data_IF_077405360044
#
_entry.id   IF_077405360044
#
_cell.length_a   1.000
_cell.length_b   1.000
_cell.length_c   1.000
_cell.angle_alpha   90.00
_cell.angle_beta   90.00
_cell.angle_gamma   90.00
#
_symmetry.space_group_name_H-M   'P 1'
#
loop_
_entity.id
_entity.type
_entity.pdbx_description
1 polymer ?
#
# COMPACT_ATOMS: atom_id res chain seq x y z
N UNK A 1 56.63 26.07 -64.52
CA UNK A 1 55.87 25.88 -65.06
C UNK A 1 54.33 25.02 -64.06
N UNK A 2 53.32 25.58 -63.74
CA UNK A 2 51.79 24.90 -63.22
C UNK A 2 51.56 23.77 -62.54
N UNK A 3 51.35 23.63 -61.17
CA UNK A 3 50.03 24.54 -60.80
C UNK A 3 49.23 24.44 -59.48
N UNK A 4 49.19 25.41 -58.63
CA UNK A 4 48.15 25.01 -57.30
C UNK A 4 46.93 24.09 -57.99
N UNK A 5 46.73 23.11 -56.87
CA UNK A 5 45.60 23.33 -56.35
C UNK A 5 45.60 21.93 -55.74
N UNK A 6 44.70 21.75 -54.05
CA UNK A 6 43.94 22.73 -53.09
C UNK A 6 43.53 21.75 -52.50
N UNK A 7 42.68 22.60 -50.96
CA UNK A 7 41.41 22.11 -50.50
C UNK A 7 41.17 20.83 -50.41
N UNK A 8 42.08 20.03 -49.06
CA UNK A 8 41.19 18.86 -48.56
C UNK A 8 41.93 19.03 -46.77
N UNK A 9 40.81 20.02 -46.34
CA UNK A 9 40.29 19.93 -45.23
C UNK A 9 41.03 19.10 -44.04
N UNK A 10 41.57 19.97 -43.17
CA UNK A 10 40.53 20.10 -41.61
C UNK A 10 39.98 19.29 -41.28
N UNK A 11 39.92 18.01 -41.25
CA UNK A 11 39.52 16.39 -40.47
C UNK A 11 40.23 16.97 -39.47
N UNK A 12 40.37 17.60 -38.42
CA UNK A 12 41.03 17.59 -36.89
C UNK A 12 40.91 15.67 -36.89
N UNK A 13 41.40 15.00 -36.83
CA UNK A 13 41.11 13.75 -36.07
C UNK A 13 40.41 13.50 -35.26
N UNK A 14 39.62 14.30 -34.63
CA UNK A 14 38.63 13.71 -33.46
C UNK A 14 39.17 12.26 -33.17
N UNK A 15 40.28 12.21 -32.21
CA UNK A 15 40.49 10.81 -31.63
C UNK A 15 39.49 10.18 -30.56
N UNK A 16 38.73 9.20 -31.45
CA UNK A 16 37.73 9.04 -30.80
C UNK A 16 38.29 8.17 -29.49
N UNK A 17 38.59 8.62 -28.48
CA UNK A 17 39.22 7.55 -27.04
C UNK A 17 37.60 6.44 -26.92
N UNK A 18 38.35 4.86 -26.90
CA UNK A 18 37.88 3.97 -27.66
C UNK A 18 36.48 4.10 -26.11
N UNK A 19 35.50 3.96 -26.20
CA UNK A 19 34.40 4.04 -25.06
C UNK A 19 34.86 2.90 -24.12
N UNK A 20 35.24 2.44 -22.79
CA UNK A 20 35.77 1.77 -22.40
C UNK A 20 34.40 0.59 -22.11
N UNK A 21 34.69 -0.44 -22.42
CA UNK A 21 33.91 -1.54 -22.55
C UNK A 21 33.35 -1.78 -20.90
N UNK A 22 34.19 -1.61 -19.78
CA UNK A 22 34.01 -2.03 -18.33
C UNK A 22 33.40 -0.51 -18.08
N UNK A 23 32.97 0.49 -18.73
CA UNK A 23 32.62 1.09 -18.29
C UNK A 23 30.69 1.16 -18.73
N UNK A 24 30.61 0.45 -19.72
CA UNK A 24 29.61 0.39 -20.48
C UNK A 24 29.09 -1.02 -19.25
N UNK A 25 29.51 -1.70 -18.81
CA UNK A 25 29.09 -2.92 -18.18
C UNK A 25 28.86 -2.46 -16.65
N UNK A 26 29.40 -1.88 -15.91
CA UNK A 26 29.28 -1.54 -14.85
C UNK A 26 28.28 -0.54 -14.92
N UNK A 27 27.76 0.60 -15.87
CA UNK A 27 26.69 1.33 -15.29
C UNK A 27 25.43 0.32 -16.09
N UNK A 28 25.39 -0.90 -17.00
CA UNK A 28 24.32 -1.84 -16.70
C UNK A 28 23.92 -2.65 -15.45
N UNK A 29 25.27 -2.64 -14.86
CA UNK A 29 24.85 -3.94 -13.81
C UNK A 29 24.00 -2.61 -12.45
N UNK A 30 24.80 -1.41 -12.56
CA UNK A 30 24.04 -0.08 -11.65
C UNK A 30 22.44 -0.05 -11.94
N UNK A 31 21.95 -0.44 -13.21
CA UNK A 31 20.81 -0.14 -13.82
C UNK A 31 19.78 -1.08 -13.26
N UNK A 32 20.44 -2.19 -13.71
CA UNK A 32 19.97 -3.87 -13.51
C UNK A 32 19.50 -3.88 -11.79
N UNK A 33 20.87 -3.02 -10.87
CA UNK A 33 20.35 -3.66 -9.47
C UNK A 33 19.49 -2.25 -8.86
N UNK A 34 19.47 -1.36 -9.35
CA UNK A 34 18.31 -0.24 -9.29
C UNK A 34 16.88 -1.16 -9.74
N UNK A 35 16.71 -1.24 -10.94
CA UNK A 35 15.32 -2.25 -11.38
C UNK A 35 15.05 -2.79 -10.58
N UNK A 36 15.95 -4.07 -9.99
CA UNK A 36 15.68 -4.86 -8.97
C UNK A 36 15.12 -4.49 -7.74
N UNK A 37 15.84 -3.26 -7.19
CA UNK A 37 15.22 -3.00 -6.01
C UNK A 37 13.93 -2.18 -6.40
N UNK A 38 13.84 -1.60 -6.76
CA UNK A 38 12.40 -1.30 -7.14
C UNK A 38 11.24 -2.46 -7.37
N UNK A 39 11.28 -3.34 -8.17
CA UNK A 39 11.04 -4.67 -8.49
C UNK A 39 10.39 -5.01 -6.45
N UNK A 40 11.53 -5.29 -5.77
CA UNK A 40 11.21 -6.01 -4.39
C UNK A 40 10.45 -5.12 -3.83
N UNK A 41 10.69 -3.41 -3.60
CA UNK A 41 9.41 -2.46 -3.25
C UNK A 41 8.29 -3.06 -3.39
N UNK A 42 8.19 -2.93 -4.36
CA UNK A 42 6.60 -3.18 -5.02
C UNK A 42 5.98 -4.84 -4.99
N UNK A 43 7.09 -5.78 -4.86
CA UNK A 43 6.78 -6.98 -4.13
C UNK A 43 6.01 -7.06 -2.93
N UNK A 44 7.06 -5.78 -2.14
CA UNK A 44 6.72 -6.20 -0.27
C UNK A 44 5.73 -5.25 -0.11
N UNK A 45 5.28 -4.63 -1.21
CA UNK A 45 4.40 -3.55 -0.73
C UNK A 45 2.63 -4.04 -0.83
N UNK A 46 2.27 -5.52 -1.38
CA UNK A 46 1.17 -5.98 -1.50
C UNK A 46 0.64 -7.04 0.14
N UNK A 47 1.68 -7.21 0.93
CA UNK A 47 1.34 -7.99 2.53
C UNK A 47 0.35 -7.47 2.96
N UNK A 48 -0.20 -6.38 3.26
CA UNK A 48 -0.98 -5.76 4.11
C UNK A 48 -2.21 -5.00 4.29
N UNK A 49 -3.14 -6.67 3.87
CA UNK A 49 -4.93 -6.23 4.29
C UNK A 49 -5.34 -7.73 5.04
N UNK A 50 -5.43 -7.82 6.43
CA UNK A 50 -5.91 -8.24 6.80
C UNK A 50 -7.13 -8.10 7.22
N UNK A 51 -8.08 -7.80 6.38
CA UNK A 51 -9.67 -8.39 7.00
C UNK A 51 -9.70 -9.38 7.63
N UNK A 52 -10.16 -9.09 9.13
CA UNK A 52 -10.23 -9.92 9.70
C UNK A 52 -12.07 -10.00 9.73
N UNK A 53 -12.20 -11.13 9.14
CA UNK A 53 -13.82 -11.67 9.39
C UNK A 53 -14.31 -11.95 10.73
N UNK A 54 -15.37 -11.64 11.27
CA UNK A 54 -16.25 -11.75 12.37
C UNK A 54 -16.47 -13.10 12.45
N UNK A 55 -15.76 -13.67 13.51
CA UNK A 55 -16.53 -14.98 13.80
C UNK A 55 -17.79 -15.35 14.00
N UNK A 56 -18.10 -16.58 14.28
CA UNK A 56 -19.74 -17.24 14.17
C UNK A 56 -20.40 -16.54 15.08
N UNK A 57 -19.24 -16.48 15.95
CA UNK A 57 -19.93 -16.56 17.79
C UNK A 57 -20.11 -14.30 17.32
N UNK A 58 -19.36 -14.04 17.45
CA UNK A 58 -19.25 -12.61 17.20
C UNK A 58 -20.42 -11.82 16.28
N UNK A 59 -20.76 -12.54 15.51
CA UNK A 59 -21.78 -12.51 13.95
C UNK A 59 -23.14 -12.76 15.09
N UNK A 60 -23.69 -13.79 15.76
CA UNK A 60 -24.50 -14.03 16.65
C UNK A 60 -24.91 -12.84 17.87
N UNK A 61 -23.73 -12.47 18.19
CA UNK A 61 -23.85 -11.33 19.56
C UNK A 61 -23.90 -10.11 19.66
N UNK A 62 -23.53 -9.53 17.75
CA UNK A 62 -24.42 -8.92 16.95
C UNK A 62 -25.61 -8.61 16.16
N UNK A 63 -26.41 -10.10 15.86
CA UNK A 63 -27.45 -9.88 15.60
C UNK A 63 -28.23 -9.89 16.75
N UNK A 64 -28.11 -10.72 17.93
CA UNK A 64 -28.92 -10.25 18.77
C UNK A 64 -29.04 -9.11 19.70
N UNK A 65 -28.01 -8.58 19.71
CA UNK A 65 -27.68 -7.34 20.33
C UNK A 65 -28.76 -6.23 19.43
N UNK A 66 -28.48 -6.12 18.31
CA UNK A 66 -29.37 -5.25 17.23
C UNK A 66 -30.71 -5.60 17.35
N UNK A 67 -31.16 -7.07 17.61
CA UNK A 67 -32.65 -7.34 17.88
C UNK A 67 -33.45 -6.67 19.14
N UNK A 68 -32.72 -6.80 19.96
CA UNK A 68 -32.78 -6.40 21.51
C UNK A 68 -32.84 -4.67 21.48
N UNK A 69 -31.80 -4.24 20.55
CA UNK A 69 -32.09 -2.92 20.29
C UNK A 69 -33.35 -2.42 19.97
N UNK A 70 -33.59 -3.37 18.84
CA UNK A 70 -34.82 -2.75 17.55
C UNK A 70 -35.96 -2.95 18.51
N UNK A 71 -36.31 -4.06 19.80
CA UNK A 71 -37.63 -4.10 20.21
C UNK A 71 -37.23 -2.99 21.38
N UNK A 72 -36.40 -2.79 21.47
CA UNK A 72 -35.99 -1.16 22.94
C UNK A 72 -35.88 -1.90 23.95
N UNK A 73 -35.51 -3.05 23.98
CA UNK A 73 -34.68 -3.97 25.25
C UNK A 73 -33.58 -3.41 25.94
N UNK A 74 -33.04 -2.34 25.74
CA UNK A 74 -32.04 -1.49 25.97
C UNK A 74 -31.23 -2.24 27.05
N UNK A 75 -31.68 -2.18 28.19
CA UNK A 75 -30.90 -2.95 29.55
C UNK A 75 -30.22 -4.41 28.99
N UNK A 76 -30.93 -5.10 27.73
CA UNK A 76 -30.25 -6.17 27.64
C UNK A 76 -29.57 -6.19 26.62
N UNK A 77 -29.77 -5.45 25.43
CA UNK A 77 -28.83 -4.62 24.51
C UNK A 77 -26.94 -4.36 25.04
N UNK A 78 -27.50 -3.37 26.21
CA UNK A 78 -26.37 -2.47 26.58
C UNK A 78 -24.82 -3.62 26.83
N UNK A 79 -24.96 -4.41 27.34
CA UNK A 79 -23.87 -5.96 27.86
C UNK A 79 -23.48 -6.47 26.10
N UNK A 80 -24.28 -6.52 25.50
CA UNK A 80 -23.57 -7.04 23.85
C UNK A 80 -23.16 -6.11 23.66
N UNK A 81 -23.88 -4.39 23.24
CA UNK A 81 -22.59 -3.59 22.69
C UNK A 81 -21.80 -3.39 23.27
N UNK A 82 -21.86 -3.19 24.77
CA UNK A 82 -20.37 -3.13 25.30
C UNK A 82 -19.72 -4.38 25.18
N UNK A 83 -19.38 -5.31 24.89
CA UNK A 83 -18.69 -6.85 24.33
C UNK A 83 -18.35 -6.52 23.07
N UNK A 84 -19.55 -6.06 22.55
CA UNK A 84 -18.54 -5.86 20.80
C UNK A 84 -17.65 -4.65 20.70
N UNK A 85 -18.30 -3.56 21.34
CA UNK A 85 -17.19 -2.29 21.57
C UNK A 85 -15.56 -2.78 21.90
N UNK A 86 -16.12 -3.99 22.70
CA UNK A 86 -14.21 -4.10 23.09
C UNK A 86 -13.61 -4.60 22.39
N UNK A 87 -14.36 -5.42 21.45
CA UNK A 87 -13.43 -5.69 20.23
C UNK A 87 -13.20 -5.15 18.85
N UNK A 88 -14.42 -4.10 18.67
CA UNK A 88 -14.26 -3.25 17.67
C UNK A 88 -14.30 -1.73 18.15
N UNK A 89 -13.94 -1.08 18.63
CA UNK A 89 -13.74 0.12 19.28
C UNK A 89 -14.39 1.44 18.44
N UNK A 90 -13.79 1.12 16.83
CA UNK A 90 -13.87 1.96 16.48
C UNK A 90 -15.30 2.11 15.17
N UNK A 91 -16.02 0.35 15.49
CA UNK A 91 -17.04 0.73 14.86
C UNK A 91 -18.39 1.81 15.32
N UNK A 92 -19.19 2.66 14.41
CA UNK A 92 -19.57 3.41 14.64
C UNK A 92 -20.81 2.75 15.13
N UNK A 93 -21.23 1.37 14.52
CA UNK A 93 -22.60 0.97 14.99
C UNK A 93 -22.73 0.68 16.22
N UNK A 94 -21.56 -0.09 16.80
CA UNK A 94 -21.54 -0.23 18.32
C UNK A 94 -21.77 1.03 19.03
N UNK A 95 -20.65 1.79 18.60
CA UNK A 95 -20.52 2.77 19.65
C UNK A 95 -21.96 3.98 19.65
N UNK A 96 -22.68 3.77 18.33
CA UNK A 96 -23.98 4.38 18.69
C UNK A 96 -24.84 3.72 19.66
N UNK A 97 -25.38 2.35 18.95
CA UNK A 97 -26.17 1.09 19.97
C UNK A 97 -25.58 1.68 21.49
N UNK A 98 -24.37 1.37 21.86
CA UNK A 98 -23.88 1.44 23.42
C UNK A 98 -24.84 3.29 23.77
N UNK A 99 -24.56 4.02 22.95
CA UNK A 99 -25.11 5.30 23.39
C UNK A 99 -26.39 5.47 24.19
N UNK A 100 -26.80 4.74 23.25
CA UNK A 100 -28.13 5.36 22.91
C UNK A 100 -28.91 4.59 24.34
N UNK A 101 -28.64 2.87 24.55
CA UNK A 101 -28.67 2.19 25.61
C UNK A 101 -28.11 2.73 27.39
N UNK A 102 -27.13 3.66 26.97
CA UNK A 102 -26.58 4.37 28.04
C UNK A 102 -27.93 5.42 28.48
N UNK A 103 -28.44 5.47 27.79
CA UNK A 103 -29.59 7.52 27.81
C UNK A 103 -30.57 6.17 28.34
N UNK A 104 -31.25 5.24 27.79
CA UNK A 104 -32.51 4.83 27.52
C UNK A 104 -33.12 3.47 28.58
N UNK A 105 -31.58 3.29 29.35
CA UNK A 105 -32.01 2.37 30.32
C UNK A 105 -31.93 3.47 31.64
#
# INVERSE_FOLDING_TARGET
MFFSENSSNSIKKHKFEPINIYYLVSINFNIFRKVLFVILIFIFSGLGSFAQDKSEGEQKVEDEAFTLFTNKEYDKAMPLFSQLLSLYPQDPSYNYGYGVCLIET
#
